data_IF_748447904365
#
_entry.id   IF_748447904365
#
_cell.length_a   1.000
_cell.length_b   1.000
_cell.length_c   1.000
_cell.angle_alpha   90.00
_cell.angle_beta   90.00
_cell.angle_gamma   90.00
#
_symmetry.space_group_name_H-M   'P 1'
#
loop_
_entity.id
_entity.type
_entity.pdbx_description
1 polymer ?
#
# COMPACT_ATOMS: atom_id res chain seq x y z
N UNK A 1 28.21 20.22 -19.53
CA UNK A 1 27.95 18.42 -19.63
C UNK A 1 29.11 18.33 -18.25
N UNK A 2 28.71 17.72 -16.98
CA UNK A 2 29.64 17.15 -15.59
C UNK A 2 30.59 16.18 -16.61
N UNK A 3 31.88 15.81 -14.99
CA UNK A 3 32.63 15.77 -15.81
C UNK A 3 32.92 14.18 -15.82
N UNK A 4 32.18 13.14 -15.36
CA UNK A 4 31.57 12.20 -15.02
C UNK A 4 31.17 11.54 -16.33
N UNK A 5 30.09 12.53 -16.87
CA UNK A 5 29.43 12.17 -18.07
C UNK A 5 30.31 12.45 -19.46
N UNK A 6 31.09 13.22 -19.34
CA UNK A 6 31.93 13.09 -20.32
C UNK A 6 33.21 12.37 -20.63
N UNK A 7 33.69 11.70 -19.30
CA UNK A 7 34.67 10.55 -19.22
C UNK A 7 33.72 9.30 -20.18
N UNK A 8 32.59 9.42 -19.50
CA UNK A 8 31.98 7.94 -19.73
C UNK A 8 31.51 7.90 -21.32
N UNK A 9 31.47 9.22 -21.79
CA UNK A 9 30.84 9.54 -23.43
C UNK A 9 32.34 9.27 -24.30
N UNK A 10 33.26 9.73 -23.78
CA UNK A 10 34.80 9.27 -24.16
C UNK A 10 35.26 7.87 -24.21
N UNK A 11 35.10 7.01 -22.65
CA UNK A 11 35.38 5.76 -22.71
C UNK A 11 34.59 4.64 -23.95
N UNK A 12 33.60 5.02 -23.67
CA UNK A 12 32.34 4.25 -24.46
C UNK A 12 31.74 4.56 -25.86
N UNK A 13 32.67 5.46 -26.30
CA UNK A 13 32.09 6.48 -27.30
C UNK A 13 30.71 6.18 -28.13
N UNK A 14 29.97 7.15 -26.75
CA UNK A 14 28.58 7.55 -26.60
C UNK A 14 27.50 6.08 -26.81
N UNK A 15 28.42 5.27 -26.95
CA UNK A 15 27.49 4.10 -26.68
C UNK A 15 27.00 3.83 -25.20
N UNK A 16 27.52 4.46 -23.95
CA UNK A 16 26.92 4.25 -22.45
C UNK A 16 25.16 4.21 -22.17
N UNK A 17 24.86 3.55 -21.98
CA UNK A 17 23.42 3.81 -21.46
C UNK A 17 23.55 5.04 -20.16
N UNK A 18 22.74 6.06 -20.57
CA UNK A 18 21.91 6.87 -19.69
C UNK A 18 21.83 6.26 -18.37
N UNK A 19 22.61 6.73 -17.20
CA UNK A 19 22.24 6.20 -15.85
C UNK A 19 20.99 6.61 -15.53
N UNK A 20 20.59 4.97 -15.01
CA UNK A 20 18.75 4.98 -14.75
C UNK A 20 18.90 5.75 -12.74
N UNK A 21 18.24 6.91 -12.95
CA UNK A 21 17.91 7.69 -11.90
C UNK A 21 17.91 6.67 -10.87
N UNK A 22 18.50 6.68 -10.23
CA UNK A 22 18.73 5.58 -8.85
C UNK A 22 16.97 5.79 -8.07
N UNK A 23 16.47 4.49 -8.30
CA UNK A 23 14.96 4.42 -7.14
C UNK A 23 15.60 4.56 -6.12
N UNK A 24 15.92 5.99 -5.45
CA UNK A 24 15.63 6.29 -4.37
C UNK A 24 14.77 5.53 -3.26
N UNK A 25 14.48 4.56 -2.64
CA UNK A 25 13.86 4.52 -1.29
C UNK A 25 13.68 5.18 -1.22
N UNK A 26 12.42 6.14 -1.22
CA UNK A 26 12.09 7.05 0.10
C UNK A 26 11.62 6.17 1.17
N UNK A 27 12.84 7.02 2.25
CA UNK A 27 13.02 6.77 3.43
C UNK A 27 11.72 6.16 4.39
N UNK A 28 10.78 6.11 4.03
CA UNK A 28 9.36 5.36 4.28
C UNK A 28 8.72 3.88 3.89
N UNK A 29 10.08 3.46 3.03
CA UNK A 29 9.21 2.40 2.09
C UNK A 29 9.06 1.19 3.02
N UNK A 30 10.49 1.29 4.31
CA UNK A 30 10.49 0.47 5.33
C UNK A 30 8.93 0.66 6.14
N UNK A 31 8.84 1.60 6.72
CA UNK A 31 7.69 2.24 7.25
C UNK A 31 6.29 1.60 6.77
N UNK A 32 5.90 2.17 5.42
CA UNK A 32 4.85 1.72 4.55
C UNK A 32 5.02 -0.29 4.45
N UNK A 33 6.13 -0.79 4.57
CA UNK A 33 6.07 -2.54 4.12
C UNK A 33 5.30 -2.45 5.70
N UNK A 34 5.89 -2.07 6.62
CA UNK A 34 5.55 -2.72 8.09
C UNK A 34 3.81 -2.04 8.32
N UNK A 35 3.78 -0.82 8.21
CA UNK A 35 2.03 -0.53 8.08
C UNK A 35 0.78 -1.60 6.95
N UNK A 36 1.54 -1.75 6.06
CA UNK A 36 0.78 -2.99 5.22
C UNK A 36 1.04 -4.26 5.85
N UNK A 37 2.05 -4.92 6.45
CA UNK A 37 2.52 -6.17 7.19
C UNK A 37 1.61 -5.97 8.22
N UNK A 38 0.95 -5.24 9.24
CA UNK A 38 0.57 -4.72 10.15
C UNK A 38 -1.14 -5.14 9.98
N UNK A 39 -1.63 -4.27 8.65
CA UNK A 39 -2.92 -4.10 8.01
C UNK A 39 -3.06 -5.51 7.70
N UNK A 40 -2.20 -6.07 7.04
CA UNK A 40 -2.09 -7.71 6.73
C UNK A 40 -2.63 -8.53 7.87
N UNK A 41 -2.07 -8.29 9.03
CA UNK A 41 -1.93 -9.34 10.34
C UNK A 41 -3.06 -8.52 11.21
N UNK A 42 -3.97 -7.44 10.94
CA UNK A 42 -4.68 -6.76 11.77
C UNK A 42 -6.47 -8.13 11.00
N UNK A 43 -6.95 -9.14 12.16
CA UNK A 43 -7.40 -10.04 12.24
C UNK A 43 -9.04 -9.14 11.86
N UNK A 44 -9.08 -8.54 10.37
CA UNK A 44 -9.99 -7.52 10.05
C UNK A 44 -11.00 -8.84 9.47
N UNK A 45 -10.96 -10.28 9.11
CA UNK A 45 -11.82 -11.51 8.62
C UNK A 45 -12.04 -12.13 10.02
N UNK A 46 -11.44 -12.03 10.99
CA UNK A 46 -12.09 -12.89 12.51
C UNK A 46 -12.97 -11.85 13.24
N UNK A 47 -12.76 -10.37 12.79
CA UNK A 47 -13.26 -9.22 13.15
C UNK A 47 -15.23 -9.70 12.91
N UNK A 48 -15.05 -9.26 11.38
CA UNK A 48 -15.71 -9.66 10.41
C UNK A 48 -16.68 -10.62 11.22
N UNK A 49 -16.01 -11.72 11.31
CA UNK A 49 -16.39 -12.67 11.80
C UNK A 49 -17.57 -12.86 13.28
N UNK A 50 -16.83 -12.28 14.09
CA UNK A 50 -17.84 -11.45 15.06
C UNK A 50 -18.85 -10.77 14.96
N UNK A 51 -18.25 -9.96 14.00
CA UNK A 51 -19.82 -8.88 13.54
C UNK A 51 -21.13 -9.71 13.24
N UNK A 52 -20.66 -10.32 11.98
CA UNK A 52 -21.73 -11.81 11.53
C UNK A 52 -22.29 -12.24 12.31
N UNK A 53 -21.60 -12.79 13.18
CA UNK A 53 -22.37 -13.63 14.65
C UNK A 53 -23.33 -12.98 15.36
N UNK A 54 -22.90 -11.62 15.55
CA UNK A 54 -23.20 -10.81 16.86
C UNK A 54 -24.67 -10.24 16.08
N UNK A 55 -25.07 -9.89 14.50
CA UNK A 55 -25.72 -10.06 13.86
C UNK A 55 -26.91 -10.88 13.77
N UNK A 56 -26.08 -11.90 13.72
CA UNK A 56 -27.26 -13.30 13.50
C UNK A 56 -28.36 -13.81 14.92
N UNK A 57 -27.01 -13.57 15.71
CA UNK A 57 -27.54 -13.75 17.27
C UNK A 57 -28.91 -12.56 17.66
N UNK A 58 -28.58 -11.75 17.25
CA UNK A 58 -29.46 -10.22 17.24
C UNK A 58 -28.69 -9.56 18.51
N UNK A 59 -27.62 -9.66 18.80
CA UNK A 59 -26.71 -8.57 20.13
C UNK A 59 -26.38 -7.94 19.44
N UNK A 60 -26.05 -7.84 17.68
CA UNK A 60 -25.42 -6.37 17.10
C UNK A 60 -27.02 -5.85 16.53
N UNK A 61 -27.12 -4.56 16.89
CA UNK A 61 -28.59 -3.55 16.05
C UNK A 61 -28.14 -3.60 15.06
N UNK A 62 -28.47 -3.97 13.85
CA UNK A 62 -28.38 -3.99 12.19
C UNK A 62 -29.42 -3.02 11.71
N UNK A 63 -28.77 -1.40 12.37
CA UNK A 63 -29.88 -0.22 11.87
C UNK A 63 -28.99 0.12 10.22
N UNK A 64 -30.08 0.75 9.37
CA UNK A 64 -29.40 1.36 8.62
C UNK A 64 -28.32 2.27 8.81
N UNK A 65 -27.67 3.32 10.12
CA UNK A 65 -26.83 3.98 10.69
C UNK A 65 -25.45 3.02 10.58
N UNK A 66 -26.13 2.10 11.05
CA UNK A 66 -24.89 0.98 11.29
C UNK A 66 -24.11 0.57 10.40
N UNK A 67 -25.45 -0.36 8.97
CA UNK A 67 -24.76 -0.79 8.11
C UNK A 67 -24.01 0.26 7.10
N UNK A 68 -24.36 1.30 7.04
CA UNK A 68 -23.94 2.43 6.45
C UNK A 68 -21.87 3.08 6.88
N UNK A 69 -22.44 2.62 8.49
CA UNK A 69 -21.03 3.38 9.19
C UNK A 69 -20.12 1.82 8.72
N UNK A 70 -20.80 0.65 8.61
CA UNK A 70 -19.53 -0.27 8.52
C UNK A 70 -18.95 -0.37 7.06
N UNK A 71 -20.09 -0.13 5.81
CA UNK A 71 -19.82 -0.07 4.68
C UNK A 71 -18.72 0.82 4.51
N UNK A 72 -18.64 2.30 5.14
CA UNK A 72 -17.88 3.58 4.92
C UNK A 72 -16.33 2.51 5.24
N UNK A 73 -16.58 2.54 6.60
CA UNK A 73 -14.70 1.38 7.29
C UNK A 73 -14.32 0.61 6.43
N UNK A 74 -15.48 -0.31 5.89
CA UNK A 74 -14.75 -0.87 4.74
C UNK A 74 -13.91 -0.52 3.67
N UNK A 75 -14.57 0.72 3.01
CA UNK A 75 -14.19 1.27 1.94
C UNK A 75 -13.00 2.40 2.27
N UNK A 76 -13.36 2.73 3.43
CA UNK A 76 -11.49 3.50 4.08
C UNK A 76 -10.50 2.19 4.25
N UNK A 77 -10.66 0.94 5.03
CA UNK A 77 -9.45 0.47 4.92
C UNK A 77 -9.12 0.16 3.51
N UNK A 78 -10.15 -0.34 2.65
CA UNK A 78 -9.73 -0.88 1.46
C UNK A 78 -9.03 0.68 0.95
N UNK A 79 -9.13 1.92 0.88
CA UNK A 79 -8.34 2.78 0.17
C UNK A 79 -6.82 3.23 0.91
N UNK A 80 -7.18 2.56 2.18
CA UNK A 80 -5.59 2.73 2.70
C UNK A 80 -4.50 1.38 2.33
N UNK A 81 -5.64 0.45 2.12
CA UNK A 81 -4.57 -0.63 1.39
C UNK A 81 -4.13 -0.38 -0.06
N UNK A 82 -5.01 0.19 -0.54
CA UNK A 82 -4.67 0.08 -2.13
C UNK A 82 -3.11 1.61 -2.40
N UNK A 83 -3.11 2.79 -1.48
CA UNK A 83 -2.47 3.81 -1.20
C UNK A 83 -1.12 3.28 -0.50
N UNK A 84 -1.27 2.06 0.46
CA UNK A 84 -0.15 1.97 0.68
C UNK A 84 0.67 0.88 -0.45
N UNK A 85 0.25 -0.17 -1.08
CA UNK A 85 0.57 -1.15 -2.30
C UNK A 85 1.18 0.13 -3.11
N UNK A 86 0.34 1.18 -3.81
CA UNK A 86 0.88 2.38 -4.98
C UNK A 86 2.41 2.86 -3.93
N UNK A 87 2.02 3.27 -3.22
CA UNK A 87 3.14 3.39 -2.35
C UNK A 87 4.19 2.86 -2.26
N UNK A 88 4.10 1.67 -2.10
CA UNK A 88 5.02 0.26 -2.52
C UNK A 88 5.72 0.17 -3.81
N UNK A 89 5.34 0.75 -4.66
CA UNK A 89 5.00 0.52 -6.46
C UNK A 89 5.04 -1.18 -6.39
N UNK A 90 4.23 -1.73 -5.55
CA UNK A 90 3.69 -3.16 -5.47
C UNK A 90 2.00 -3.23 -6.66
N UNK A 91 2.13 -4.21 -7.29
CA UNK A 91 1.31 -4.64 -8.30
C UNK A 91 -0.35 -5.13 -7.55
N UNK A 92 -1.23 -4.37 -7.45
CA UNK A 92 -2.39 -5.14 -6.69
C UNK A 92 -3.34 -5.82 -7.59
N UNK A 93 -3.60 -7.10 -7.44
CA UNK A 93 -4.60 -7.80 -8.56
C UNK A 93 -5.94 -7.20 -7.61
#
# INVERSE_FOLDING_TARGET
MPLGAYILEKVFNGEAAPRRRGKNPVKDHQALAQVLGKLGQSRLSSNLNQLARSANTGSLPVTPDTEAALLEAVAEIREIRRLLIEALNLEAD
#
